data_IF_216325203467
#
_entry.id   IF_216325203467
#
_cell.length_a   1.000
_cell.length_b   1.000
_cell.length_c   1.000
_cell.angle_alpha   90.00
_cell.angle_beta   90.00
_cell.angle_gamma   90.00
#
_symmetry.space_group_name_H-M   'P 1'
#
loop_
_entity.id
_entity.type
_entity.pdbx_description
1 polymer ?
#
# COMPACT_ATOMS: atom_id res chain seq x y z
N UNK A 1 -0.48 -13.87 13.91
CA UNK A 1 -1.18 -13.67 12.60
C UNK A 1 -0.49 -12.61 11.90
N UNK A 2 0.18 -12.32 10.94
CA UNK A 2 0.84 -11.27 10.01
C UNK A 2 0.03 -10.20 10.14
N UNK A 3 0.31 -9.46 10.84
CA UNK A 3 -0.40 -7.71 10.08
C UNK A 3 -0.47 -7.29 8.89
N UNK A 4 -1.87 -7.23 8.25
CA UNK A 4 -2.66 -6.47 7.34
C UNK A 4 -1.76 -5.22 6.85
N UNK A 5 -1.27 -4.45 6.32
CA UNK A 5 -1.58 -3.08 6.11
C UNK A 5 -1.77 -2.59 5.10
N UNK A 6 -2.60 -1.42 4.53
CA UNK A 6 -2.88 -1.07 3.52
C UNK A 6 -2.37 0.39 3.46
N UNK A 7 -1.56 0.87 2.47
CA UNK A 7 -1.15 2.00 1.99
C UNK A 7 -1.78 2.65 0.81
N UNK A 8 -2.47 3.87 0.92
CA UNK A 8 -2.85 4.58 0.28
C UNK A 8 -1.98 5.51 -0.15
N UNK A 9 -1.73 5.96 -1.67
CA UNK A 9 -1.01 6.99 -1.85
C UNK A 9 -0.65 7.48 -3.21
N UNK A 10 -0.10 8.44 -3.87
CA UNK A 10 0.43 8.70 -5.22
C UNK A 10 1.10 7.50 -5.94
N UNK A 11 1.07 7.18 -7.20
CA UNK A 11 1.92 6.08 -7.76
C UNK A 11 3.50 5.78 -7.00
N UNK A 12 3.14 4.44 -6.79
CA UNK A 12 4.52 4.36 -6.25
C UNK A 12 5.79 4.46 -7.16
N UNK A 13 5.41 3.96 -8.42
CA UNK A 13 6.66 4.21 -9.43
C UNK A 13 6.88 5.50 -9.23
N UNK A 14 6.34 6.33 -8.86
CA UNK A 14 7.18 8.58 -9.22
C UNK A 14 7.35 8.47 -7.80
N UNK A 15 7.91 7.85 -6.72
CA UNK A 15 8.09 8.21 -5.47
C UNK A 15 9.76 8.45 -6.08
N UNK A 16 10.60 9.44 -5.13
CA UNK A 16 12.03 9.42 -4.84
C UNK A 16 12.29 8.42 -3.83
N UNK A 17 12.75 7.49 -4.50
CA UNK A 17 13.71 6.13 -3.45
C UNK A 17 14.47 6.36 -2.59
N UNK A 18 15.23 7.72 -2.44
CA UNK A 18 16.35 7.82 -1.51
C UNK A 18 15.38 9.10 0.12
N UNK A 19 14.19 9.67 -0.71
CA UNK A 19 13.70 10.73 0.29
C UNK A 19 12.04 10.15 0.44
N UNK A 20 11.74 9.16 0.09
CA UNK A 20 10.43 8.47 0.40
C UNK A 20 10.28 8.47 2.06
N UNK A 21 9.59 8.85 2.74
CA UNK A 21 9.58 8.47 4.20
C UNK A 21 8.67 7.12 4.22
N UNK A 22 8.30 7.39 2.90
CA UNK A 22 6.25 5.86 2.89
C UNK A 22 6.73 4.66 2.81
N UNK A 23 8.25 4.95 1.56
CA UNK A 23 9.05 3.56 1.01
C UNK A 23 10.00 3.18 2.55
N UNK A 24 10.19 3.81 3.43
CA UNK A 24 11.34 4.02 4.26
C UNK A 24 9.84 3.09 5.85
N UNK A 25 8.79 3.46 5.42
CA UNK A 25 7.67 2.56 6.73
C UNK A 25 7.82 1.22 6.06
N UNK A 26 7.39 1.25 4.79
CA UNK A 26 6.66 -0.03 4.00
C UNK A 26 7.97 -1.41 4.21
N UNK A 27 9.46 -0.86 4.25
CA UNK A 27 10.21 -1.88 4.62
C UNK A 27 10.73 -2.35 5.34
N UNK A 28 10.10 -1.05 6.80
CA UNK A 28 10.36 -1.78 8.35
C UNK A 28 8.75 -2.38 8.80
N UNK A 29 7.90 -2.51 7.83
CA UNK A 29 6.75 -2.86 7.99
C UNK A 29 6.79 -4.93 7.44
N UNK A 30 7.87 -4.58 5.98
CA UNK A 30 8.30 -6.08 5.38
C UNK A 30 8.78 -6.29 6.08
N UNK A 31 10.20 -5.80 6.51
CA UNK A 31 10.96 -6.61 8.02
C UNK A 31 10.72 -7.43 9.14
N UNK A 32 9.43 -6.73 9.26
CA UNK A 32 8.42 -7.54 10.30
C UNK A 32 7.18 -8.64 9.66
N UNK A 33 7.40 -8.70 9.03
CA UNK A 33 6.64 -9.67 7.94
C UNK A 33 5.18 -9.88 7.85
N UNK A 34 4.96 -8.28 8.01
CA UNK A 34 3.64 -7.85 7.74
C UNK A 34 3.26 -7.89 6.25
N UNK A 35 2.14 -8.06 5.74
CA UNK A 35 1.58 -8.16 4.64
C UNK A 35 1.47 -6.72 4.02
N UNK A 36 1.62 -6.20 2.52
CA UNK A 36 1.10 -5.09 2.29
C UNK A 36 0.43 -5.22 1.34
N UNK A 37 -0.75 -3.93 1.57
CA UNK A 37 -1.50 -3.97 0.13
C UNK A 37 -1.27 -2.78 -0.46
N UNK A 38 -1.57 -2.38 -1.36
CA UNK A 38 -1.55 -0.94 -2.24
C UNK A 38 -2.91 -0.34 -2.72
N UNK A 39 -2.65 0.78 -2.58
CA UNK A 39 -4.29 1.42 -3.08
C UNK A 39 -4.23 2.55 -3.93
N UNK A 40 -4.33 3.15 -4.89
CA UNK A 40 -4.18 4.82 -4.98
C UNK A 40 -5.64 5.36 -4.66
N UNK A 41 -5.94 6.79 -4.44
CA UNK A 41 -6.75 7.26 -4.41
C UNK A 41 -7.93 6.80 -4.96
N UNK A 42 -7.93 6.59 -6.34
CA UNK A 42 -9.22 6.49 -7.10
C UNK A 42 -9.48 4.71 -6.99
N UNK A 43 -8.80 3.97 -6.19
CA UNK A 43 -9.20 2.55 -6.03
C UNK A 43 -10.39 2.46 -4.71
N UNK A 44 -10.61 3.46 -3.97
CA UNK A 44 -11.36 3.65 -2.78
C UNK A 44 -12.60 3.41 -3.55
N UNK A 45 -13.61 2.87 -2.99
CA UNK A 45 -15.01 3.18 -3.13
C UNK A 45 -15.79 2.49 -1.76
N UNK A 46 -17.06 3.12 -2.23
CA UNK A 46 -18.57 2.29 -1.29
C UNK A 46 -19.19 1.63 -2.43
N UNK A 47 -19.52 0.59 -1.89
CA UNK A 47 -20.04 -0.72 -2.37
C UNK A 47 -21.20 -1.27 -1.24
N UNK A 48 -22.69 -0.72 -1.55
CA UNK A 48 -24.14 -0.49 -0.89
C UNK A 48 -23.37 -0.34 0.68
N UNK A 49 -22.85 0.67 1.54
CA UNK A 49 -22.67 0.86 2.23
C UNK A 49 -21.58 -0.07 3.12
N UNK A 50 -20.61 -0.64 2.11
CA UNK A 50 -19.07 -1.46 2.79
C UNK A 50 -17.85 -0.33 2.15
N UNK A 51 -16.90 -0.36 2.48
CA UNK A 51 -15.98 0.23 2.21
C UNK A 51 -15.24 -0.61 1.71
N UNK A 52 -14.69 -0.33 0.32
CA UNK A 52 -14.30 -1.27 -0.61
C UNK A 52 -12.64 -0.56 -1.39
N UNK A 53 -11.56 -1.73 -1.69
CA UNK A 53 -10.76 -1.75 -1.81
C UNK A 53 -10.04 -1.87 -3.09
N UNK A 54 -9.86 -1.44 -4.68
CA UNK A 54 -9.00 -2.16 -6.24
C UNK A 54 -7.50 -2.70 -4.84
N UNK A 55 -7.23 -3.51 -4.31
CA UNK A 55 -5.83 -3.57 -3.54
C UNK A 55 -5.32 -4.86 -4.35
N UNK A 56 -4.26 -4.09 -4.59
CA UNK A 56 -2.34 -5.12 -5.30
C UNK A 56 -1.88 -5.57 -3.75
N UNK A 57 -1.47 -6.55 -4.05
CA UNK A 57 -0.23 -7.40 -2.95
C UNK A 57 0.98 -6.12 -3.34
N UNK A 58 1.71 -5.50 -2.72
CA UNK A 58 2.91 -4.98 -2.59
C UNK A 58 4.13 -5.82 -1.96
N UNK A 59 4.71 -6.12 -2.91
CA UNK A 59 6.64 -6.42 -1.85
C UNK A 59 7.16 -5.07 -2.44
N UNK A 60 8.19 -4.89 -1.67
CA UNK A 60 8.79 -3.60 -1.38
C UNK A 60 10.69 -4.04 -0.71
N UNK A 61 11.62 -3.55 -2.11
CA UNK A 61 12.60 -4.02 -1.78
C UNK A 61 13.85 -2.74 -1.79
N UNK A 62 14.45 -2.93 -0.88
CA UNK A 62 15.78 -2.04 -0.51
C UNK A 62 16.68 -1.92 -1.88
N UNK A 63 16.09 -1.99 -3.28
CA UNK A 63 16.99 -2.02 -3.98
C UNK A 63 16.70 -0.41 -5.47
N UNK A 64 17.08 0.20 -5.36
CA UNK A 64 16.90 1.34 -6.17
C UNK A 64 16.36 1.38 -7.89
N UNK A 65 16.68 -0.05 -8.38
CA UNK A 65 16.41 0.24 -10.24
C UNK A 65 14.90 -0.76 -9.35
N UNK A 66 14.80 -1.85 -8.74
CA UNK A 66 13.66 -2.52 -8.64
C UNK A 66 13.20 -2.00 -7.08
N UNK A 67 12.46 -1.34 -5.99
CA UNK A 67 12.23 -1.34 -5.22
C UNK A 67 10.84 -1.27 -4.86
N UNK A 68 10.38 -2.16 -6.06
CA UNK A 68 8.66 -2.42 -5.79
C UNK A 68 7.86 -3.41 -6.53
N UNK A 69 7.33 -4.35 -6.41
CA UNK A 69 6.40 -5.21 -7.32
C UNK A 69 5.17 -5.42 -6.48
N UNK A 70 3.94 -5.13 -7.50
CA UNK A 70 2.38 -5.43 -7.59
C UNK A 70 2.14 -6.52 -7.97
N UNK A 71 1.40 -7.39 -7.13
CA UNK A 71 0.26 -8.65 -7.59
C UNK A 71 -0.55 -8.52 -8.52
N UNK A 72 -1.31 -9.14 -8.39
CA UNK A 72 -2.74 -9.03 -9.80
C UNK A 72 -3.94 -8.57 -8.71
N UNK A 73 -4.55 -7.25 -8.97
CA UNK A 73 -5.87 -6.65 -8.13
C UNK A 73 -6.49 -7.38 -8.11
N UNK A 74 -7.19 -7.10 -6.85
CA UNK A 74 -8.07 -7.86 -6.16
C UNK A 74 -9.13 -6.76 -5.46
N UNK A 75 -10.65 -6.97 -5.50
CA UNK A 75 -11.22 -6.52 -4.83
C UNK A 75 -11.74 -6.79 -3.43
N UNK A 76 -11.50 -6.08 -2.19
CA UNK A 76 -11.70 -6.86 -1.08
C UNK A 76 -12.36 -5.21 0.07
N UNK A 77 -12.99 -5.67 0.99
CA UNK A 77 -13.23 -4.63 2.00
C UNK A 77 -11.89 -4.08 2.41
N UNK A 78 -12.07 -2.95 3.05
CA UNK A 78 -10.89 -1.80 4.07
C UNK A 78 -11.28 -3.16 5.32
N UNK A 79 -12.28 -3.48 5.36
CA UNK A 79 -12.22 -3.53 6.85
C UNK A 79 -11.36 -5.32 6.65
N UNK A 80 -10.47 -5.90 5.74
CA UNK A 80 -9.85 -6.74 6.08
C UNK A 80 -8.05 -6.01 6.35
N UNK A 81 -8.16 -4.98 6.21
CA UNK A 81 -6.45 -4.50 7.04
C UNK A 81 -6.90 -3.98 8.09
N UNK A 82 -5.72 -5.05 8.61
CA UNK A 82 -5.62 -4.42 10.67
C UNK A 82 -5.03 -2.35 10.39
N UNK A 83 -4.63 -2.49 9.35
CA UNK A 83 -4.00 -0.98 9.64
C UNK A 83 -4.03 -0.23 8.21
N UNK A 84 -4.22 1.34 7.66
CA UNK A 84 -4.20 2.14 6.89
C UNK A 84 -3.78 2.96 6.89
N UNK A 85 -2.69 3.24 6.25
CA UNK A 85 -1.73 4.50 5.70
C UNK A 85 -1.88 5.21 4.82
N UNK A 86 -2.73 6.11 5.32
CA UNK A 86 -3.41 7.21 3.82
C UNK A 86 -1.91 8.62 3.89
N UNK A 87 -1.08 8.15 2.94
CA UNK A 87 -0.18 8.95 2.79
C UNK A 87 -0.34 9.87 1.08
N UNK A 88 -0.93 10.65 1.40
CA UNK A 88 -1.30 11.49 0.08
C UNK A 88 -0.56 12.76 0.13
N UNK A 89 0.30 13.59 -0.73
CA UNK A 89 1.12 14.66 -0.68
C UNK A 89 0.32 15.60 -0.08
N UNK A 90 -0.28 16.68 0.82
CA UNK A 90 -1.31 17.70 1.13
C UNK A 90 -1.56 18.57 -0.58
N UNK A 91 -2.51 19.34 -0.37
CA UNK A 91 -1.66 20.36 -1.55
C UNK A 91 -1.26 21.72 -1.29
#
# INVERSE_FOLDING_TARGET
MPMRLGVIMDPIGSINYKKDSTLAMLLAAARRGWQLQYLEPPDLFLAQGEARGLMRPLQVRADPDDWFTLGAVADRPLADLDVILMRRDPP
#
